data_IF_931957042130
#
_entry.id   IF_931957042130
#
_cell.length_a   1.000
_cell.length_b   1.000
_cell.length_c   1.000
_cell.angle_alpha   90.00
_cell.angle_beta   90.00
_cell.angle_gamma   90.00
#
_symmetry.space_group_name_H-M   'P 1'
#
loop_
_entity.id
_entity.type
_entity.pdbx_description
1 polymer ?
#
# COMPACT_ATOMS: atom_id res chain seq x y z
N UNK A 1 13.80 6.92 -10.30
CA UNK A 1 14.61 6.10 -9.87
C UNK A 1 15.15 7.33 -8.93
N UNK A 2 15.23 7.17 -7.64
CA UNK A 2 15.30 7.78 -6.46
C UNK A 2 17.13 8.61 -6.81
N UNK A 3 17.62 8.10 -7.76
CA UNK A 3 19.18 7.71 -7.43
C UNK A 3 20.05 7.02 -6.98
N UNK A 4 19.47 5.51 -6.96
CA UNK A 4 19.54 4.98 -5.95
C UNK A 4 20.05 3.25 -6.72
N UNK A 5 21.07 2.97 -7.09
CA UNK A 5 21.31 1.63 -7.73
C UNK A 5 20.17 0.63 -7.02
N UNK A 6 19.41 -0.29 -8.11
CA UNK A 6 19.41 -1.95 -7.86
C UNK A 6 20.53 -2.51 -7.55
N UNK A 7 19.88 -3.15 -6.05
CA UNK A 7 18.62 -3.32 -5.37
C UNK A 7 18.64 -2.70 -4.17
N UNK A 8 19.31 -1.98 -3.85
CA UNK A 8 19.78 -0.75 -2.87
C UNK A 8 18.51 -0.03 -2.60
N UNK A 9 17.85 0.33 -3.56
CA UNK A 9 16.98 1.42 -3.57
C UNK A 9 15.51 0.50 -3.12
N UNK A 10 15.52 -0.71 -3.26
CA UNK A 10 14.02 -1.50 -2.89
C UNK A 10 14.37 -2.06 -1.62
N UNK A 11 15.98 -2.39 -1.04
CA UNK A 11 15.67 -2.20 0.45
C UNK A 11 15.67 -0.72 1.17
N UNK A 12 15.81 0.24 0.62
CA UNK A 12 15.59 1.55 1.33
C UNK A 12 13.81 1.84 1.27
N UNK A 13 13.11 0.89 0.39
CA UNK A 13 11.66 1.75 0.33
C UNK A 13 11.49 0.66 1.13
N UNK A 14 11.60 -0.85 1.84
CA UNK A 14 11.09 -1.80 2.47
C UNK A 14 11.21 -1.29 3.62
N UNK A 15 12.93 -0.63 4.12
CA UNK A 15 12.98 -0.26 5.35
C UNK A 15 12.15 1.19 5.84
N UNK A 16 12.27 2.10 4.56
CA UNK A 16 11.32 3.21 5.16
C UNK A 16 9.28 2.76 5.49
N UNK A 17 9.07 2.32 4.02
CA UNK A 17 7.65 1.76 4.39
C UNK A 17 7.37 1.49 5.85
N UNK A 18 8.37 0.67 6.02
CA UNK A 18 8.08 -0.60 7.56
C UNK A 18 8.46 0.44 8.59
N UNK A 19 8.87 1.31 8.67
CA UNK A 19 9.40 2.07 9.52
C UNK A 19 8.25 2.89 9.92
N UNK A 20 7.72 3.50 9.03
CA UNK A 20 6.59 4.71 8.71
C UNK A 20 5.62 3.54 8.99
N UNK A 21 5.44 2.64 8.63
CA UNK A 21 3.50 1.57 9.54
C UNK A 21 4.24 1.55 11.02
N UNK A 22 5.34 1.01 11.11
CA UNK A 22 5.17 1.00 12.56
C UNK A 22 5.11 2.22 13.84
N UNK A 23 5.43 3.02 13.20
CA UNK A 23 5.23 4.59 13.81
C UNK A 23 3.74 4.95 13.51
N UNK A 24 3.55 4.42 12.57
CA UNK A 24 1.64 4.67 12.29
C UNK A 24 1.11 4.17 13.53
N UNK A 25 1.72 2.60 13.95
CA UNK A 25 0.88 2.32 14.75
C UNK A 25 0.97 2.64 16.35
N UNK A 26 1.84 3.71 16.92
CA UNK A 26 2.68 4.12 17.80
C UNK A 26 3.55 3.33 18.59
N UNK A 27 3.84 2.48 18.05
CA UNK A 27 5.58 1.53 18.46
C UNK A 27 6.87 2.86 18.75
N UNK A 28 7.48 2.58 19.60
CA UNK A 28 8.10 2.84 19.90
C UNK A 28 9.15 3.30 18.25
N UNK A 29 9.87 4.81 18.68
CA UNK A 29 11.08 4.52 17.24
C UNK A 29 12.12 3.79 17.11
N UNK A 30 12.87 3.25 18.00
CA UNK A 30 14.04 2.43 17.94
C UNK A 30 13.01 1.03 17.86
N UNK A 31 12.22 0.64 18.58
CA UNK A 31 12.07 -0.94 18.23
C UNK A 31 11.22 -1.01 16.88
N UNK A 32 10.71 0.20 16.31
CA UNK A 32 10.36 0.46 14.69
C UNK A 32 11.70 0.44 13.88
N UNK A 33 12.78 0.77 14.08
CA UNK A 33 13.58 0.76 13.72
C UNK A 33 14.36 -0.76 13.34
N UNK A 34 14.73 -1.57 14.46
CA UNK A 34 14.90 -2.71 14.51
C UNK A 34 13.66 -3.97 13.90
N UNK A 35 12.77 -3.41 13.81
CA UNK A 35 11.48 -4.12 13.02
C UNK A 35 11.61 -3.85 11.45
N UNK A 36 11.88 -2.86 11.02
CA UNK A 36 12.49 -2.02 9.46
C UNK A 36 13.02 -3.09 9.20
N UNK A 37 14.28 -3.10 9.91
CA UNK A 37 15.21 -3.85 9.50
C UNK A 37 15.25 -4.89 9.29
N UNK A 38 14.49 -6.13 10.38
CA UNK A 38 13.72 -7.43 10.49
C UNK A 38 13.27 -7.81 9.27
N UNK A 39 12.21 -6.74 8.84
CA UNK A 39 11.65 -6.80 7.83
C UNK A 39 12.49 -6.92 6.36
N UNK A 40 13.12 -5.70 5.81
CA UNK A 40 13.38 -5.56 4.92
C UNK A 40 14.79 -6.34 4.61
N UNK A 41 15.50 -6.99 5.65
CA UNK A 41 16.63 -8.20 5.08
C UNK A 41 15.66 -9.46 5.81
N UNK A 42 15.04 -9.94 5.66
CA UNK A 42 13.57 -10.99 5.13
C UNK A 42 14.58 -11.82 3.94
N UNK A 43 14.77 -12.90 4.21
CA UNK A 43 15.25 -13.81 3.07
C UNK A 43 14.46 -13.59 2.03
N UNK A 44 13.08 -13.68 2.46
CA UNK A 44 11.94 -14.21 1.07
C UNK A 44 11.89 -12.74 0.30
N UNK A 45 12.57 -11.39 0.29
CA UNK A 45 12.80 -10.65 -0.46
C UNK A 45 14.04 -10.51 -1.06
N UNK A 46 15.22 -11.05 -0.84
CA UNK A 46 16.63 -11.39 -1.73
C UNK A 46 15.94 -12.75 -2.67
N UNK A 47 15.27 -13.74 -2.17
CA UNK A 47 14.73 -14.48 -3.14
C UNK A 47 14.37 -13.90 -4.38
N UNK A 48 13.06 -12.96 -3.99
CA UNK A 48 11.97 -12.09 -5.08
C UNK A 48 12.89 -11.52 -5.91
N UNK A 49 13.66 -10.70 -5.17
CA UNK A 49 15.04 -9.76 -6.33
C UNK A 49 15.95 -10.28 -7.16
N UNK A 50 16.12 -11.76 -6.49
CA UNK A 50 17.17 -13.03 -7.20
C UNK A 50 16.25 -13.22 -8.79
N UNK A 51 14.90 -13.58 -8.37
CA UNK A 51 14.12 -14.29 -9.14
C UNK A 51 13.70 -13.06 -10.45
N UNK A 52 13.90 -12.19 -10.18
CA UNK A 52 13.92 -10.81 -10.90
C UNK A 52 12.13 -10.42 -11.05
N UNK A 53 10.91 -10.67 -10.34
CA UNK A 53 9.86 -10.11 -9.69
C UNK A 53 10.39 -9.03 -9.35
N UNK A 54 10.59 -7.78 -9.98
CA UNK A 54 10.84 -6.59 -9.75
C UNK A 54 9.59 -5.69 -9.57
N UNK A 55 8.22 -6.22 -10.49
CA UNK A 55 6.98 -5.19 -9.97
C UNK A 55 6.48 -5.87 -8.65
N UNK A 56 6.90 -7.22 -8.69
CA UNK A 56 5.96 -7.89 -7.02
C UNK A 56 6.66 -7.45 -6.27
N UNK A 57 7.94 -7.23 -5.80
CA UNK A 57 9.24 -6.58 -5.18
C UNK A 57 8.69 -5.14 -4.79
N UNK A 58 8.47 -4.26 -5.92
CA UNK A 58 8.32 -2.93 -5.86
C UNK A 58 6.29 -2.77 -5.41
N UNK A 59 5.83 -3.58 -5.40
CA UNK A 59 4.61 -3.30 -4.95
C UNK A 59 3.98 -3.85 -3.28
N UNK A 60 5.16 -4.89 -3.39
CA UNK A 60 5.61 -4.92 -1.41
C UNK A 60 5.79 -4.14 -0.82
N UNK A 61 7.21 -3.55 -1.67
CA UNK A 61 7.57 -1.94 -0.93
C UNK A 61 6.49 -0.66 -0.63
N UNK A 62 5.89 -0.69 -1.42
CA UNK A 62 4.66 0.38 -0.76
C UNK A 62 3.76 -0.04 -0.17
N UNK A 63 3.19 -1.47 -0.20
CA UNK A 63 2.05 -1.93 0.92
C UNK A 63 2.07 -1.17 1.98
N UNK A 64 3.30 -1.09 3.07
CA UNK A 64 3.10 -0.65 4.28
C UNK A 64 2.94 0.68 4.53
N UNK A 65 3.23 1.76 3.07
CA UNK A 65 3.39 2.51 3.26
C UNK A 65 1.82 3.14 3.12
N UNK A 66 1.02 2.23 2.54
CA UNK A 66 -0.56 2.63 2.05
C UNK A 66 -0.92 2.60 3.06
N UNK A 67 -0.90 1.31 3.90
CA UNK A 67 -1.67 0.91 5.70
C UNK A 67 -0.86 2.06 6.51
N UNK A 68 -0.17 2.76 6.65
CA UNK A 68 0.49 3.96 7.50
C UNK A 68 -0.26 5.17 6.93
N UNK A 69 -0.40 5.66 5.73
CA UNK A 69 -1.18 6.52 5.58
C UNK A 69 -2.61 6.65 5.63
N UNK A 70 -3.38 5.13 5.58
CA UNK A 70 -4.81 5.06 5.85
C UNK A 70 -4.92 5.37 7.35
N UNK A 71 -4.13 4.72 8.35
CA UNK A 71 -4.11 4.75 9.66
C UNK A 71 -4.02 5.97 10.00
N UNK A 72 -3.26 6.58 9.39
CA UNK A 72 -2.67 8.70 9.99
C UNK A 72 -4.20 8.61 9.94
N UNK A 73 -4.87 8.97 8.61
CA UNK A 73 -6.29 9.37 7.75
C UNK A 73 -7.50 9.04 9.23
N UNK A 74 -7.81 7.70 9.73
CA UNK A 74 -8.08 7.27 10.60
C UNK A 74 -8.20 7.79 11.91
N UNK A 75 -6.78 8.71 12.34
CA UNK A 75 -5.86 9.28 13.33
C UNK A 75 -7.12 10.78 13.29
N UNK A 76 -7.18 10.81 12.43
CA UNK A 76 -8.06 12.73 12.51
C UNK A 76 -7.09 13.46 10.92
N UNK A 77 -5.88 12.83 11.12
CA UNK A 77 -5.47 13.65 10.01
C UNK A 77 -5.68 13.59 8.50
N UNK A 78 -6.90 13.96 8.08
CA UNK A 78 -7.51 13.76 7.21
C UNK A 78 -6.75 14.22 5.70
N UNK A 79 -6.51 15.68 5.95
CA UNK A 79 -6.11 15.94 4.63
C UNK A 79 -4.57 15.49 4.11
N UNK A 80 -3.66 15.47 5.10
CA UNK A 80 -2.38 14.96 4.77
C UNK A 80 -2.45 13.45 4.65
N UNK A 81 -3.67 12.81 5.46
CA UNK A 81 -3.86 11.40 5.61
C UNK A 81 -3.70 11.07 4.07
N UNK A 82 -5.33 11.35 3.95
CA UNK A 82 -5.46 11.58 2.17
C UNK A 82 -4.62 11.56 0.98
N UNK A 83 -4.03 12.78 0.80
CA UNK A 83 -2.56 13.34 0.44
C UNK A 83 -1.80 11.92 0.16
N UNK A 84 -1.27 11.80 1.25
CA UNK A 84 -0.45 10.17 1.41
C UNK A 84 -0.67 8.98 0.68
N UNK A 85 -2.18 8.76 1.57
CA UNK A 85 -3.14 7.48 0.79
C UNK A 85 -3.17 7.60 -1.23
N UNK A 86 -3.53 9.01 -1.51
CA UNK A 86 -3.55 8.85 -2.93
C UNK A 86 -2.11 8.82 -3.56
N UNK A 87 -1.11 9.38 -2.73
CA UNK A 87 0.30 8.93 -3.80
C UNK A 87 0.98 7.86 -3.33
N UNK A 88 0.71 7.12 -2.04
CA UNK A 88 1.52 5.72 -1.87
C UNK A 88 0.50 4.80 -2.92
N UNK A 89 -1.06 4.54 -2.79
CA UNK A 89 -1.77 4.06 -4.01
C UNK A 89 -1.50 4.02 -5.07
N UNK A 90 -1.57 5.67 -6.07
CA UNK A 90 -0.69 5.73 -7.00
C UNK A 90 0.31 5.22 -7.34
N UNK A 91 1.56 4.82 -6.25
CA UNK A 91 2.58 4.20 -6.56
C UNK A 91 2.97 2.92 -6.29
N UNK A 92 2.31 2.29 -5.64
CA UNK A 92 1.43 0.86 -5.77
C UNK A 92 1.04 0.76 -6.77
N UNK A 93 -0.05 1.10 -7.47
CA UNK A 93 -0.87 1.14 -8.58
C UNK A 93 0.32 0.61 -9.92
N UNK A 94 1.10 1.95 -10.14
CA UNK A 94 2.35 1.85 -10.69
C UNK A 94 3.15 0.44 -10.99
N UNK A 95 3.12 0.09 -9.44
CA UNK A 95 4.37 -1.23 -9.46
C UNK A 95 3.74 -2.42 -10.44
N UNK A 96 2.50 -2.18 -10.83
CA UNK A 96 1.28 -3.02 -11.31
C UNK A 96 1.54 -4.51 -11.29
N UNK A 97 0.95 -4.91 -10.09
CA UNK A 97 1.35 -5.98 -9.44
C UNK A 97 0.19 -6.57 -9.07
N UNK A 98 -1.50 -6.76 -9.22
CA UNK A 98 -2.79 -7.24 -9.05
C UNK A 98 -2.67 -7.86 -8.05
N UNK A 99 -2.19 -9.20 -7.77
CA UNK A 99 -2.27 -9.76 -6.36
C UNK A 99 -1.74 -9.17 -5.73
N UNK A 100 -0.93 -8.13 -5.37
CA UNK A 100 -0.29 -7.78 -4.29
C UNK A 100 -1.39 -6.53 -4.03
N UNK A 101 -2.01 -5.84 -4.82
CA UNK A 101 -3.06 -5.00 -4.81
C UNK A 101 -3.95 -5.75 -4.18
N UNK A 102 -4.35 -6.75 -4.73
CA UNK A 102 -5.84 -7.36 -4.38
C UNK A 102 -5.78 -8.00 -2.73
N UNK A 103 -4.46 -8.61 -2.35
CA UNK A 103 -3.93 -8.59 -0.41
C UNK A 103 -4.10 -7.18 0.02
N UNK A 104 -3.76 -6.11 -0.49
CA UNK A 104 -3.25 -4.68 0.01
C UNK A 104 -4.92 -4.42 -0.03
N UNK A 105 -6.27 -4.44 -0.53
CA UNK A 105 -7.89 -4.13 -0.71
C UNK A 105 -7.75 -5.28 0.47
N UNK A 106 -7.72 -6.22 0.62
CA UNK A 106 -8.50 -7.11 1.63
C UNK A 106 -7.64 -6.98 3.05
N UNK A 107 -6.72 -5.98 3.24
CA UNK A 107 -5.99 -5.30 4.62
C UNK A 107 -6.67 -4.05 4.79
N UNK A 108 -7.14 -3.61 4.06
CA UNK A 108 -7.86 -1.98 4.01
C UNK A 108 -8.96 -1.85 4.30
N UNK A 109 -9.57 -3.43 3.90
CA UNK A 109 -10.96 -3.48 4.24
C UNK A 109 -11.47 -4.22 5.71
N UNK A 110 -10.05 -4.98 6.53
CA UNK A 110 -10.14 -5.57 7.36
C UNK A 110 -9.69 -3.94 8.45
N UNK A 111 -9.00 -3.17 7.73
CA UNK A 111 -9.14 -1.87 8.74
C UNK A 111 -10.04 -1.06 9.01
N UNK A 112 -10.64 -1.14 7.54
CA UNK A 112 -11.96 -0.15 7.88
C UNK A 112 -12.99 -1.00 8.41
N UNK A 113 -13.16 -2.24 8.61
CA UNK A 113 -14.08 -2.49 9.57
C UNK A 113 -13.86 -2.62 10.93
N UNK A 114 -12.60 -2.95 11.45
CA UNK A 114 -11.98 -2.09 12.36
C UNK A 114 -12.13 -1.06 13.21
N UNK A 115 -11.96 -0.07 12.49
CA UNK A 115 -12.65 1.01 12.51
C UNK A 115 -13.54 1.44 12.44
N UNK A 116 -14.43 1.13 12.07
CA UNK A 116 -15.80 1.25 11.83
C UNK A 116 -16.54 0.71 12.85
N UNK A 117 -16.44 -0.28 13.97
CA UNK A 117 -16.65 -0.86 14.91
C UNK A 117 -16.27 -0.21 16.10
N UNK A 118 -15.14 0.42 16.28
CA UNK A 118 -14.64 1.06 17.28
C UNK A 118 -15.57 2.67 17.21
N UNK A 119 -15.37 3.33 16.11
CA UNK A 119 -16.60 4.49 15.92
C UNK A 119 -18.03 4.43 15.79
N UNK A 120 -18.54 3.16 15.72
CA UNK A 120 -19.69 2.67 16.22
C UNK A 120 -19.85 2.86 17.55
N UNK A 121 -18.92 2.02 18.45
CA UNK A 121 -18.88 1.98 19.83
C UNK A 121 -19.13 3.33 20.29
N UNK A 122 -18.13 3.99 19.88
CA UNK A 122 -17.97 4.96 20.94
C UNK A 122 -18.78 6.50 20.03
N UNK A 123 -19.85 6.00 19.62
CA UNK A 123 -21.05 7.02 19.06
C UNK A 123 -20.35 7.96 18.11
N UNK A 124 -19.60 7.83 17.10
CA UNK A 124 -18.90 9.16 16.03
C UNK A 124 -18.95 8.34 14.81
N UNK A 125 -19.57 7.79 14.37
CA UNK A 125 -20.01 7.50 13.10
C UNK A 125 -19.89 8.61 11.84
N UNK A 126 -20.27 9.55 12.13
CA UNK A 126 -20.03 11.03 11.35
C UNK A 126 -18.73 11.02 10.91
N UNK A 127 -17.54 10.76 11.65
CA UNK A 127 -16.09 11.05 11.60
C UNK A 127 -15.57 9.99 10.58
N UNK A 128 -16.31 8.75 11.01
CA UNK A 128 -15.76 7.29 10.04
C UNK A 128 -16.20 7.43 8.46
N UNK A 129 -17.71 8.10 8.57
CA UNK A 129 -17.98 8.62 7.06
C UNK A 129 -17.23 9.54 6.47
N UNK A 130 -16.93 10.50 7.17
CA UNK A 130 -15.80 11.37 6.99
C UNK A 130 -14.07 11.09 6.55
N UNK A 131 -13.89 10.41 7.57
CA UNK A 131 -12.66 9.60 7.32
C UNK A 131 -12.58 8.88 5.96
N UNK A 132 -13.41 8.07 5.86
CA UNK A 132 -13.75 6.72 4.87
C UNK A 132 -14.27 7.78 3.45
N UNK A 133 -14.65 8.30 3.51
CA UNK A 133 -14.89 9.44 2.31
C UNK A 133 -13.81 10.09 1.75
N UNK A 134 -12.55 10.31 2.42
CA UNK A 134 -11.41 11.29 2.31
C UNK A 134 -10.74 9.61 1.53
N UNK A 135 -10.32 8.73 1.84
CA UNK A 135 -9.75 7.38 1.41
C UNK A 135 -10.27 7.29 0.63
N UNK A 136 -11.72 7.16 -0.06
CA UNK A 136 -12.19 6.91 -1.24
C UNK A 136 -11.87 7.93 -2.37
N UNK A 137 -12.18 8.89 -1.93
CA UNK A 137 -11.27 10.13 -2.81
C UNK A 137 -10.25 9.66 -3.73
N UNK A 138 -9.10 10.19 -2.26
CA UNK A 138 -8.06 9.33 -2.26
C UNK A 138 -7.56 8.11 -3.51
N UNK A 139 -8.44 7.01 -3.07
CA UNK A 139 -8.30 5.89 -3.90
C UNK A 139 -8.12 6.16 -5.22
N UNK A 140 -9.66 6.95 -5.54
CA UNK A 140 -10.20 7.06 -7.05
C UNK A 140 -9.22 8.17 -8.06
N UNK A 141 -8.68 9.25 -7.11
CA UNK A 141 -7.45 9.95 -7.77
C UNK A 141 -6.29 9.23 -8.14
N UNK A 142 -5.97 8.08 -7.16
CA UNK A 142 -4.76 7.07 -7.56
C UNK A 142 -5.32 6.52 -8.59
N UNK A 143 -6.22 5.74 -8.57
CA UNK A 143 -6.64 5.00 -9.64
C UNK A 143 -6.78 5.78 -11.06
N UNK A 144 -7.37 6.68 -11.28
CA UNK A 144 -7.38 7.64 -12.25
C UNK A 144 -5.99 8.28 -12.88
N UNK A 145 -5.01 7.87 -11.96
CA UNK A 145 -3.26 7.99 -12.53
C UNK A 145 -3.10 6.91 -13.01
N UNK A 146 -3.29 5.26 -13.14
CA UNK A 146 -2.94 4.07 -13.19
C UNK A 146 -3.75 3.96 -14.44
N UNK A 147 -4.76 4.71 -14.59
CA UNK A 147 -6.18 3.91 -15.90
C UNK A 147 -5.50 3.51 -16.99
N UNK A 148 -4.59 3.87 -17.49
CA UNK A 148 -3.54 3.36 -19.07
C UNK A 148 -3.02 2.09 -18.62
N UNK A 149 -2.68 2.00 -17.54
CA UNK A 149 -1.72 1.06 -17.55
C UNK A 149 -2.64 -0.11 -17.09
N UNK A 150 -3.87 0.09 -16.11
CA UNK A 150 -4.85 -1.20 -15.78
C UNK A 150 -5.52 -1.71 -16.87
N UNK A 151 -6.20 -0.86 -17.75
CA UNK A 151 -6.38 -1.08 -19.20
C UNK A 151 -5.79 -1.52 -19.76
N UNK A 152 -4.46 -1.27 -20.38
CA UNK A 152 -3.62 -2.11 -20.84
C UNK A 152 -3.48 -3.34 -20.47
N UNK A 153 -3.13 -3.48 -19.15
CA UNK A 153 -3.05 -5.51 -18.44
C UNK A 153 -4.20 -6.08 -18.41
N UNK A 154 -5.35 -5.15 -18.47
CA UNK A 154 -6.51 -5.97 -18.89
C UNK A 154 -6.77 -6.48 -20.04
N UNK A 155 -6.50 -5.67 -21.38
CA UNK A 155 -6.59 -6.13 -22.39
C UNK A 155 -5.58 -7.14 -23.08
N UNK A 156 -4.34 -7.20 -22.19
CA UNK A 156 -3.37 -7.97 -22.45
C UNK A 156 -3.83 -9.53 -21.76
N UNK A 157 -4.79 -9.85 -20.55
CA UNK A 157 -5.28 -10.26 -20.08
C UNK A 157 -6.45 -11.38 -20.99
N UNK A 158 -7.08 -10.91 -21.72
CA UNK A 158 -7.94 -11.59 -22.57
C UNK A 158 -7.24 -12.06 -23.82
N UNK A 159 -6.04 -11.31 -24.07
CA UNK A 159 -5.69 -12.30 -25.50
C UNK A 159 -4.20 -12.94 -25.30
N UNK A 160 -4.27 -13.40 -24.19
CA UNK A 160 -2.92 -14.32 -23.27
C UNK A 160 -3.36 -15.59 -23.38
N UNK A 161 -2.05 -16.24 -23.36
CA UNK A 161 -2.45 -17.96 -22.78
C UNK A 161 -3.17 -18.60 -22.24
N UNK A 162 -3.56 -17.48 -20.70
CA UNK A 162 -4.68 -17.57 -19.30
C UNK A 162 -5.61 -16.79 -20.15
N UNK A 163 -6.22 -15.92 -21.20
CA UNK A 163 -7.37 -16.17 -21.41
C UNK A 163 -8.36 -17.30 -21.86
N UNK A 164 -9.52 -16.82 -22.01
CA UNK A 164 -10.58 -18.37 -22.30
C UNK A 164 -10.15 -19.37 -22.81
N UNK A 165 -10.03 -20.49 -21.87
CA UNK A 165 -9.98 -21.81 -23.04
C UNK A 165 -10.93 -22.00 -23.90
N UNK A 166 -11.11 -22.57 -25.09
CA UNK A 166 -11.89 -22.25 -25.68
C UNK A 166 -12.70 -23.94 -24.99
#
# INVERSE_FOLDING_TARGET
SLGIPRPANLLFLYLLGFYLLLLSLKVDYRLSAVGAIAFAFSSYFFIIIMAGHMTKALAIAYLPMVVAAVLYTYRGRMLLGGVLTALTVALELYANHLQITYYLVLILLLIGVVQFIKDLKANNLPDFAKRSGVLVVAALLASGTAITRLSTTMEYGTESTRGKSE
#
